data_IF_294824243224
#
_entry.id   IF_294824243224
#
_cell.length_a   1.000
_cell.length_b   1.000
_cell.length_c   1.000
_cell.angle_alpha   90.00
_cell.angle_beta   90.00
_cell.angle_gamma   90.00
#
_symmetry.space_group_name_H-M   'P 1'
#
loop_
_entity.id
_entity.type
_entity.pdbx_description
1 polymer ?
#
# COMPACT_ATOMS: atom_id res chain seq x y z
N UNK A 1 -12.10 9.95 18.77
CA UNK A 1 -12.32 9.78 17.92
C UNK A 1 -12.80 8.85 16.98
N UNK A 2 -13.53 8.68 16.14
CA UNK A 2 -13.85 7.33 15.19
C UNK A 2 -13.72 7.51 13.78
N UNK A 3 -13.85 6.18 12.94
CA UNK A 3 -13.90 6.14 11.79
C UNK A 3 -13.97 7.33 11.01
N UNK A 4 -15.20 7.97 11.00
CA UNK A 4 -15.74 9.04 10.59
C UNK A 4 -14.80 10.56 11.03
N UNK A 5 -14.73 10.30 11.94
CA UNK A 5 -14.19 11.65 12.46
C UNK A 5 -12.64 11.57 11.82
N UNK A 6 -11.96 10.34 11.97
CA UNK A 6 -10.62 10.46 10.90
C UNK A 6 -10.83 10.85 9.38
N UNK A 7 -11.73 10.45 8.94
CA UNK A 7 -12.01 10.22 7.42
C UNK A 7 -12.46 12.33 7.27
N UNK A 8 -13.33 12.37 7.68
CA UNK A 8 -13.76 13.96 8.10
C UNK A 8 -12.33 15.10 7.97
N UNK A 9 -11.71 14.72 8.64
CA UNK A 9 -10.22 15.59 9.34
C UNK A 9 -9.15 15.34 8.23
N UNK A 10 -9.27 14.04 7.48
CA UNK A 10 -8.42 13.79 6.30
C UNK A 10 -8.58 14.94 5.28
N UNK A 11 -10.05 14.60 5.31
CA UNK A 11 -10.75 15.23 3.61
C UNK A 11 -10.41 16.75 3.91
N UNK A 12 -10.26 17.44 5.24
CA UNK A 12 -9.73 19.01 5.41
C UNK A 12 -8.32 19.28 5.30
N UNK A 13 -7.49 17.97 4.92
CA UNK A 13 -6.10 18.70 5.26
C UNK A 13 -5.38 18.84 3.91
N UNK A 14 -6.21 18.35 2.55
CA UNK A 14 -5.83 19.02 1.37
C UNK A 14 -5.91 20.62 1.24
N UNK A 15 -7.49 20.94 2.09
CA UNK A 15 -7.92 22.11 1.78
C UNK A 15 -6.79 23.40 2.76
N UNK A 16 -6.37 22.57 4.09
CA UNK A 16 -5.51 22.89 4.57
C UNK A 16 -4.31 23.40 3.97
N UNK A 17 -3.93 22.48 3.16
CA UNK A 17 -2.71 22.70 2.08
C UNK A 17 -2.48 23.36 1.31
N UNK A 18 -3.93 23.33 0.51
CA UNK A 18 -3.94 24.57 -0.15
C UNK A 18 -3.32 24.81 -1.50
N UNK A 19 -2.67 25.23 -1.88
CA UNK A 19 -1.60 25.26 -3.66
C UNK A 19 -0.58 24.34 -2.81
N UNK A 20 -0.46 24.01 -1.94
CA UNK A 20 0.49 22.94 -2.06
C UNK A 20 -0.15 21.15 -2.25
N UNK A 21 -1.21 21.40 -1.87
CA UNK A 21 -1.97 20.00 -1.81
C UNK A 21 -2.04 19.72 -3.32
N UNK A 22 -2.17 20.64 -4.14
CA UNK A 22 -3.18 20.49 -5.64
C UNK A 22 -1.74 20.39 -5.76
N UNK A 23 -0.45 21.02 -6.09
CA UNK A 23 1.16 21.09 -6.22
C UNK A 23 1.12 19.23 -5.95
N UNK A 24 1.09 18.91 -4.85
CA UNK A 24 1.73 17.39 -4.85
C UNK A 24 0.07 16.13 -5.30
N UNK A 25 -0.67 16.25 -4.98
CA UNK A 25 -1.39 16.34 -6.40
C UNK A 25 -1.28 15.32 -7.87
N UNK A 26 -0.97 17.28 -8.54
CA UNK A 26 -0.11 17.20 -10.15
C UNK A 26 1.00 16.76 -10.15
N UNK A 27 2.04 16.50 -9.24
CA UNK A 27 2.88 16.19 -9.05
C UNK A 27 3.49 14.49 -9.12
N UNK A 28 2.24 13.90 -8.64
CA UNK A 28 2.15 12.44 -9.04
C UNK A 28 1.30 12.39 -10.42
N UNK A 29 -0.07 12.85 -10.42
CA UNK A 29 -0.92 12.61 -11.46
C UNK A 29 -0.24 12.34 -12.79
N UNK A 30 0.68 13.84 -13.23
CA UNK A 30 0.97 13.84 -14.75
C UNK A 30 1.36 12.91 -14.63
N UNK A 31 3.23 12.85 -14.17
CA UNK A 31 3.83 11.47 -14.28
C UNK A 31 3.43 10.05 -14.52
N UNK A 32 2.74 10.30 -13.16
CA UNK A 32 2.32 8.53 -13.26
C UNK A 32 1.11 8.51 -14.63
N UNK A 33 0.51 9.77 -15.68
CA UNK A 33 -0.28 9.58 -16.72
C UNK A 33 0.73 9.49 -17.79
N UNK A 34 1.87 10.05 -17.72
CA UNK A 34 2.73 9.88 -18.90
C UNK A 34 3.43 8.75 -18.58
N UNK A 35 3.69 8.12 -17.98
CA UNK A 35 4.14 6.66 -17.46
C UNK A 35 3.41 5.69 -18.30
N UNK A 36 2.31 5.77 -17.58
CA UNK A 36 0.88 4.62 -18.13
C UNK A 36 0.86 5.11 -19.75
N UNK A 37 0.96 6.13 -19.92
CA UNK A 37 0.50 6.46 -21.92
C UNK A 37 2.03 5.86 -22.26
N UNK A 38 3.59 6.04 -22.01
CA UNK A 38 4.43 5.65 -22.49
C UNK A 38 4.26 3.84 -22.30
N UNK A 39 3.93 3.71 -20.87
CA UNK A 39 3.93 1.90 -21.43
C UNK A 39 3.18 1.32 -22.20
N UNK A 40 1.59 1.71 -22.53
CA UNK A 40 0.54 1.36 -23.49
C UNK A 40 1.40 1.97 -25.08
N UNK A 41 1.94 2.54 -25.33
CA UNK A 41 2.69 2.57 -26.18
C UNK A 41 3.79 1.81 -26.40
N UNK A 42 4.69 1.68 -25.77
CA UNK A 42 5.65 0.73 -25.45
C UNK A 42 5.47 -0.61 -25.68
N UNK A 43 4.14 -1.01 -25.06
CA UNK A 43 3.77 -2.35 -25.33
C UNK A 43 2.83 -2.73 -26.45
N UNK A 44 2.37 -1.80 -26.89
CA UNK A 44 1.76 -2.13 -28.06
C UNK A 44 1.93 -2.59 -29.63
N UNK A 45 3.30 -2.66 -29.92
CA UNK A 45 3.86 -3.60 -31.27
C UNK A 45 3.85 -5.03 -30.37
N UNK A 46 3.67 -5.25 -29.41
CA UNK A 46 4.28 -6.69 -29.11
C UNK A 46 2.53 -7.10 -28.51
N UNK A 47 1.87 -6.58 -28.58
CA UNK A 47 0.06 -6.85 -27.51
C UNK A 47 -0.30 -7.27 -29.28
N UNK A 48 -0.14 -6.47 -30.54
CA UNK A 48 -0.36 -6.79 -31.47
C UNK A 48 -0.13 -7.69 -32.47
N UNK A 49 1.48 -8.38 -32.21
CA UNK A 49 2.03 -9.08 -32.77
C UNK A 49 1.28 -10.68 -31.93
N UNK A 50 1.71 -10.63 -30.93
CA UNK A 50 1.25 -11.52 -30.22
C UNK A 50 0.01 -12.34 -30.39
N UNK A 51 -0.98 -11.27 -30.53
CA UNK A 51 -2.71 -11.09 -31.33
C UNK A 51 -2.50 -12.04 -32.71
N UNK A 52 -2.14 -11.23 -33.43
CA UNK A 52 -1.38 -12.22 -35.27
C UNK A 52 -1.28 -13.53 -34.92
N UNK A 53 0.05 -13.29 -34.11
CA UNK A 53 0.79 -14.79 -34.09
C UNK A 53 -0.32 -15.72 -33.67
N UNK A 54 -0.91 -15.54 -32.41
CA UNK A 54 -2.16 -16.38 -31.80
C UNK A 54 -3.19 -16.77 -32.47
N UNK A 55 -3.82 -15.91 -33.76
CA UNK A 55 -4.80 -16.27 -34.32
C UNK A 55 -4.39 -17.03 -35.70
N UNK A 56 -3.12 -16.76 -36.09
CA UNK A 56 -2.77 -17.93 -36.86
C UNK A 56 -2.19 -18.85 -36.30
N UNK A 57 -1.71 -19.16 -35.11
CA UNK A 57 -1.94 -20.36 -34.21
C UNK A 57 -2.60 -21.06 -34.40
N UNK A 58 -4.08 -20.47 -34.09
CA UNK A 58 -5.48 -21.22 -34.17
C UNK A 58 -5.89 -22.41 -35.17
N UNK A 59 -5.45 -21.45 -36.38
CA UNK A 59 -5.69 -22.25 -37.42
C UNK A 59 -4.33 -23.43 -38.03
N UNK A 60 -3.47 -23.46 -37.26
CA UNK A 60 -2.16 -24.15 -38.08
C UNK A 60 -1.67 -25.48 -37.73
N UNK A 61 -1.96 -26.66 -38.31
CA UNK A 61 -1.86 -27.64 -37.27
C UNK A 61 -0.33 -27.93 -36.42
N UNK A 62 -0.67 -28.50 -35.11
CA UNK A 62 -0.01 -29.03 -33.96
C UNK A 62 0.99 -29.84 -34.21
N UNK A 63 2.28 -29.24 -34.18
CA UNK A 63 3.57 -29.98 -34.31
C UNK A 63 3.99 -29.96 -35.71
N UNK A 64 3.98 -29.13 -36.57
CA UNK A 64 4.49 -28.57 -37.38
C UNK A 64 5.31 -27.47 -37.43
N UNK A 65 6.55 -27.49 -37.87
CA UNK A 65 7.54 -26.64 -37.74
C UNK A 65 7.19 -25.16 -37.55
N UNK A 66 6.21 -24.86 -38.43
CA UNK A 66 5.36 -23.41 -38.41
C UNK A 66 4.94 -23.32 -36.67
N UNK A 67 4.17 -23.99 -36.40
CA UNK A 67 3.59 -23.88 -34.91
C UNK A 67 4.76 -23.95 -33.97
N UNK A 68 5.77 -24.64 -33.58
CA UNK A 68 6.50 -24.07 -32.92
C UNK A 68 7.29 -23.26 -33.54
N UNK A 69 7.58 -22.67 -34.68
CA UNK A 69 8.15 -20.57 -34.73
C UNK A 69 7.02 -20.31 -34.28
N UNK A 70 5.33 -19.90 -34.24
CA UNK A 70 4.61 -19.23 -34.11
C UNK A 70 4.14 -19.03 -32.10
N UNK A 71 4.35 -20.50 -31.58
CA UNK A 71 4.77 -20.51 -29.81
C UNK A 71 6.29 -19.73 -29.28
N UNK A 72 7.40 -20.10 -30.17
CA UNK A 72 8.99 -19.44 -29.97
C UNK A 72 8.98 -17.87 -30.52
N UNK A 73 7.88 -17.43 -30.92
CA UNK A 73 7.99 -16.39 -31.42
C UNK A 73 6.86 -15.31 -30.56
N UNK A 74 6.11 -15.97 -29.58
CA UNK A 74 4.79 -15.78 -28.84
C UNK A 74 5.74 -15.27 -27.61
N UNK A 75 6.14 -16.45 -27.13
CA UNK A 75 7.43 -16.36 -25.86
C UNK A 75 8.27 -15.67 -25.75
N UNK A 76 8.49 -15.19 -27.01
CA UNK A 76 9.55 -13.62 -26.92
C UNK A 76 9.43 -13.01 -26.70
N UNK A 77 7.97 -12.85 -27.29
CA UNK A 77 7.47 -11.44 -26.69
C UNK A 77 7.19 -11.16 -25.60
N UNK A 78 6.10 -12.00 -25.20
CA UNK A 78 5.89 -12.13 -23.60
C UNK A 78 7.20 -11.78 -22.44
N UNK A 79 8.19 -12.78 -23.25
CA UNK A 79 9.71 -11.85 -22.04
C UNK A 79 9.75 -10.33 -22.55
N UNK A 80 9.70 -9.70 -23.49
CA UNK A 80 9.93 -8.62 -23.86
C UNK A 80 8.92 -7.44 -22.89
N UNK A 81 7.48 -8.28 -22.98
CA UNK A 81 6.69 -7.64 -22.41
C UNK A 81 6.74 -7.63 -20.83
N UNK A 82 7.05 -8.60 -20.51
CA UNK A 82 7.49 -8.67 -18.77
C UNK A 82 8.38 -7.87 -18.36
N UNK A 83 9.89 -7.71 -19.53
CA UNK A 83 10.59 -6.80 -18.81
C UNK A 83 10.06 -5.46 -18.84
N UNK A 84 9.82 -4.91 -20.02
CA UNK A 84 8.90 -3.47 -20.16
C UNK A 84 8.27 -3.03 -18.55
N UNK A 85 6.94 -3.94 -18.45
CA UNK A 85 6.07 -3.93 -17.80
C UNK A 85 6.65 -3.84 -16.15
N UNK A 86 7.92 -4.31 -15.87
CA UNK A 86 8.35 -4.82 -14.80
C UNK A 86 9.10 -3.08 -14.35
N UNK A 87 9.77 -2.65 -15.68
CA UNK A 87 10.31 -1.37 -15.67
C UNK A 87 10.03 -0.51 -15.40
N UNK A 88 8.30 0.01 -15.85
CA UNK A 88 7.58 0.89 -15.91
C UNK A 88 6.56 0.63 -14.18
N UNK A 89 6.41 -0.21 -13.54
CA UNK A 89 6.04 -0.99 -12.79
C UNK A 89 7.05 -0.27 -11.28
N UNK A 90 7.77 -0.58 -11.61
CA UNK A 90 9.42 -0.01 -10.58
C UNK A 90 9.57 1.46 -10.74
N UNK A 91 9.12 2.25 -11.87
CA UNK A 91 9.24 3.86 -12.34
C UNK A 91 7.78 4.05 -11.16
N UNK A 92 7.16 3.58 -11.63
CA UNK A 92 5.83 3.82 -10.65
C UNK A 92 5.56 3.80 -9.75
N UNK A 93 6.66 2.27 -8.77
CA UNK A 93 6.53 2.47 -7.58
C UNK A 93 7.09 3.28 -7.03
N UNK A 94 8.32 4.34 -7.19
CA UNK A 94 9.42 4.98 -6.49
C UNK A 94 8.68 6.22 -7.05
N UNK A 95 7.81 6.83 -7.92
CA UNK A 95 6.98 7.58 -8.37
C UNK A 95 5.74 7.71 -6.79
N UNK A 96 5.27 6.94 -6.90
CA UNK A 96 3.96 6.35 -5.70
C UNK A 96 4.41 6.82 -4.10
N UNK A 97 6.00 6.17 -4.26
CA UNK A 97 6.33 6.27 -2.79
C UNK A 97 6.97 7.47 -2.28
N UNK A 98 7.61 8.50 -3.22
CA UNK A 98 8.54 9.62 -3.15
C UNK A 98 7.08 10.90 -3.04
N UNK A 99 5.79 10.37 -3.91
CA UNK A 99 4.41 11.30 -3.37
C UNK A 99 3.58 11.10 -2.23
N UNK A 100 4.12 9.32 -1.64
CA UNK A 100 3.65 8.88 -0.24
C UNK A 100 4.46 9.81 0.78
N UNK A 101 5.74 9.22 0.81
CA UNK A 101 6.77 10.99 1.77
C UNK A 101 6.13 12.07 2.03
N UNK A 102 6.09 12.71 0.79
CA UNK A 102 5.67 13.86 0.63
C UNK A 102 4.17 14.16 1.41
N UNK A 103 3.18 14.14 1.07
CA UNK A 103 2.08 13.85 1.44
C UNK A 103 1.99 13.22 3.03
N UNK A 104 2.46 12.10 3.33
CA UNK A 104 2.62 11.99 4.93
C UNK A 104 3.59 13.12 5.91
N UNK A 105 4.48 14.15 5.42
CA UNK A 105 5.15 14.91 5.59
C UNK A 105 4.63 16.17 5.79
N UNK A 106 3.56 16.16 4.36
CA UNK A 106 3.02 18.03 4.50
C UNK A 106 1.71 17.41 5.46
N UNK A 107 1.42 16.05 5.72
CA UNK A 107 0.07 16.03 6.59
C UNK A 107 0.26 16.26 7.95
N UNK A 108 1.64 15.86 8.43
CA UNK A 108 1.82 15.75 9.68
C UNK A 108 1.84 17.27 9.93
N UNK A 109 2.84 18.31 8.88
CA UNK A 109 2.55 19.82 9.30
C UNK A 109 1.70 20.37 9.48
N UNK A 110 0.55 19.87 8.51
CA UNK A 110 -0.52 20.47 8.63
C UNK A 110 -1.38 20.05 9.67
N UNK A 111 -1.05 18.76 10.58
CA UNK A 111 -1.90 18.87 11.56
C UNK A 111 -1.16 19.60 12.29
N UNK A 112 -0.21 19.64 12.91
CA UNK A 112 0.68 20.81 14.17
C UNK A 112 0.58 22.20 13.39
N UNK A 113 -0.06 22.52 12.31
CA UNK A 113 -0.40 23.88 12.45
C UNK A 113 0.75 24.33 11.52
N UNK A 114 1.67 23.71 11.01
CA UNK A 114 3.11 24.58 10.42
C UNK A 114 2.45 24.77 9.10
N UNK A 115 2.86 26.08 8.69
CA UNK A 115 3.10 25.95 6.89
C UNK A 115 4.12 25.70 6.04
N UNK A 116 3.96 25.26 5.39
CA UNK A 116 5.54 24.47 4.55
C UNK A 116 5.49 25.09 2.83
N UNK A 117 7.23 25.73 2.29
CA UNK A 117 6.70 25.72 1.34
C UNK A 117 7.16 24.33 0.40
N UNK A 118 6.48 24.61 -0.73
CA UNK A 118 7.14 23.77 -1.83
C UNK A 118 8.64 23.56 -1.51
N UNK A 119 9.44 24.30 -1.85
CA UNK A 119 10.85 23.93 -2.11
C UNK A 119 11.62 23.42 -0.54
N UNK A 120 10.71 23.60 0.52
CA UNK A 120 11.56 22.64 1.85
C UNK A 120 10.98 21.19 1.89
N UNK A 121 9.99 21.24 1.03
CA UNK A 121 9.04 20.06 1.46
C UNK A 121 10.11 18.93 0.14
N UNK A 122 10.74 19.78 -0.92
CA UNK A 122 11.19 18.34 -1.57
C UNK A 122 12.88 18.33 -1.37
N UNK A 123 13.31 19.34 -0.81
CA UNK A 123 14.46 18.94 -0.17
C UNK A 123 14.12 18.00 1.11
N UNK A 124 13.42 18.04 2.06
CA UNK A 124 13.37 17.16 2.78
C UNK A 124 13.05 15.90 2.74
N UNK A 125 11.76 15.62 1.78
CA UNK A 125 11.58 14.29 1.19
C UNK A 125 13.00 13.90 0.32
N UNK A 126 13.94 14.64 -0.44
CA UNK A 126 15.01 14.23 -0.66
C UNK A 126 16.29 13.51 0.34
N UNK A 127 15.40 14.24 1.58
CA UNK A 127 16.67 13.83 2.60
C UNK A 127 16.25 12.19 3.40
N UNK A 128 15.33 12.45 3.57
CA UNK A 128 14.15 11.27 4.23
C UNK A 128 14.06 9.98 3.42
N UNK A 129 13.87 10.17 2.08
CA UNK A 129 13.59 9.09 1.37
C UNK A 129 13.69 7.56 1.35
N UNK A 130 15.33 7.37 2.03
CA UNK A 130 15.85 6.17 2.36
C UNK A 130 15.34 5.38 3.00
N UNK A 131 14.33 5.90 4.15
CA UNK A 131 14.00 5.26 5.31
C UNK A 131 12.96 4.63 4.79
N UNK A 132 11.92 5.66 4.17
CA UNK A 132 10.59 4.89 3.97
C UNK A 132 10.72 3.74 2.75
N UNK A 133 11.90 3.72 1.89
CA UNK A 133 12.32 2.53 0.64
C UNK A 133 12.75 1.61 1.55
N UNK A 134 13.74 1.67 2.51
CA UNK A 134 13.78 0.86 2.92
C UNK A 134 12.90 -0.32 3.64
N UNK A 135 11.15 0.59 4.56
CA UNK A 135 10.35 0.12 4.96
C UNK A 135 9.72 -0.45 3.39
N UNK A 136 9.70 0.41 2.77
CA UNK A 136 8.47 0.15 1.17
C UNK A 136 9.20 -1.36 1.07
N UNK A 137 10.30 -1.68 0.46
CA UNK A 137 11.39 -2.84 0.10
C UNK A 137 10.85 -4.20 1.39
N UNK A 138 11.02 -4.16 2.02
CA UNK A 138 11.05 -5.03 3.78
C UNK A 138 9.27 -5.15 3.63
N UNK A 139 7.98 -4.33 2.91
CA UNK A 139 6.97 -5.28 2.98
C UNK A 139 6.98 -5.67 1.70
N UNK A 140 7.48 -5.06 0.24
CA UNK A 140 7.46 -5.90 -0.82
C UNK A 140 7.64 -7.37 -0.39
N UNK A 141 8.82 -7.38 0.19
CA UNK A 141 9.61 -8.84 0.75
C UNK A 141 8.20 -9.58 0.90
N UNK A 142 7.55 -9.24 2.29
CA UNK A 142 6.34 -9.47 3.36
C UNK A 142 5.30 -10.13 2.28
N UNK A 143 5.05 -9.18 1.33
CA UNK A 143 4.10 -9.41 0.26
C UNK A 143 4.64 -10.12 -0.67
N UNK A 144 5.75 -10.83 -1.32
CA UNK A 144 6.16 -11.43 -2.23
C UNK A 144 6.58 -12.86 -1.74
N UNK A 145 6.48 -13.29 -0.02
CA UNK A 145 6.86 -13.92 0.57
C UNK A 145 5.39 -14.71 1.08
N UNK A 146 4.34 -14.04 1.08
CA UNK A 146 3.24 -13.76 1.20
C UNK A 146 2.49 -14.94 0.30
N UNK A 147 2.81 -14.52 -0.76
CA UNK A 147 2.63 -14.52 -2.12
C UNK A 147 2.77 -16.13 -2.79
N UNK A 148 3.83 -16.15 -2.69
CA UNK A 148 4.39 -17.49 -2.48
C UNK A 148 3.64 -18.39 -1.69
N UNK A 149 3.92 -18.30 -0.53
CA UNK A 149 3.05 -19.35 0.63
C UNK A 149 1.64 -19.90 -0.26
N UNK A 150 0.92 -18.44 -0.46
CA UNK A 150 -0.08 -18.58 -0.74
C UNK A 150 -0.36 -19.82 -2.12
N UNK A 151 0.57 -19.35 -2.92
CA UNK A 151 1.06 -20.14 -4.33
C UNK A 151 0.86 -22.25 -4.13
N UNK A 152 1.81 -22.07 -3.05
CA UNK A 152 2.25 -23.23 -2.61
C UNK A 152 1.11 -23.93 -1.82
N UNK A 153 0.30 -23.25 -0.64
CA UNK A 153 -1.10 -23.76 -0.12
C UNK A 153 -1.91 -24.00 -1.35
N UNK A 154 -2.30 -23.25 -2.09
CA UNK A 154 -3.29 -23.54 -3.15
C UNK A 154 -2.63 -24.80 -4.14
N UNK A 155 -1.67 -24.73 -4.50
CA UNK A 155 -1.11 -25.77 -5.59
C UNK A 155 -1.02 -27.36 -4.46
N UNK A 156 -1.16 -27.22 -3.03
CA UNK A 156 -1.14 -28.06 -2.18
C UNK A 156 -2.63 -29.01 -1.97
N UNK A 157 -3.51 -27.50 -2.23
CA UNK A 157 -4.91 -28.31 -1.98
C UNK A 157 -5.87 -28.72 -3.25
N UNK A 158 -5.27 -28.01 -4.41
CA UNK A 158 -5.40 -29.33 -5.63
C UNK A 158 -5.06 -30.38 -5.15
N UNK A 159 -3.82 -30.74 -5.08
CA UNK A 159 -3.82 -32.08 -5.43
C UNK A 159 -3.96 -32.51 -4.11
N UNK A 160 -4.55 -32.42 -3.18
CA UNK A 160 -5.29 -33.18 -2.10
C UNK A 160 -7.04 -33.16 -2.01
N UNK A 161 -7.31 -32.47 -2.67
CA UNK A 161 -8.89 -32.61 -3.39
C UNK A 161 -9.04 -34.06 -4.46
N UNK A 162 -8.01 -33.96 -5.15
CA UNK A 162 -8.17 -35.09 -6.08
C UNK A 162 -8.35 -36.65 -5.24
N UNK A 163 -8.06 -36.62 -3.99
CA UNK A 163 -7.92 -37.62 -2.97
C UNK A 163 -9.36 -37.88 -2.65
N UNK A 164 -10.24 -36.80 -2.31
CA UNK A 164 -11.57 -37.01 -2.15
C UNK A 164 -11.52 -37.28 -0.63
N UNK A 165 -11.57 -36.24 0.39
CA UNK A 165 -11.79 -36.34 1.31
C UNK A 165 -12.51 -34.96 2.22
N UNK A 166 -13.46 -35.27 2.62
CA UNK A 166 -14.42 -33.94 3.01
C UNK A 166 -13.40 -33.22 4.02
N UNK A 167 -13.36 -33.89 5.01
CA UNK A 167 -12.46 -33.40 6.43
C UNK A 167 -10.98 -32.44 6.23
N UNK A 168 -10.61 -32.64 4.68
CA UNK A 168 -9.90 -31.89 4.15
C UNK A 168 -9.99 -30.48 3.83
N UNK A 169 -11.34 -29.88 3.04
CA UNK A 169 -11.56 -29.35 2.94
C UNK A 169 -12.41 -28.66 4.00
N UNK A 170 -12.61 -28.74 5.21
CA UNK A 170 -13.22 -28.14 6.25
C UNK A 170 -11.88 -27.80 6.86
N UNK A 171 -10.99 -27.79 7.24
CA UNK A 171 -9.38 -27.16 7.32
C UNK A 171 -8.81 -26.50 6.46
N UNK A 172 -9.02 -26.64 5.02
CA UNK A 172 -8.05 -25.78 4.18
C UNK A 172 -9.02 -24.30 3.91
N UNK A 173 -10.29 -24.43 4.32
CA UNK A 173 -11.27 -23.08 4.18
C UNK A 173 -10.55 -22.70 5.89
N UNK A 174 -10.76 -23.44 7.02
CA UNK A 174 -10.46 -22.13 8.05
C UNK A 174 -9.09 -21.81 7.83
N UNK A 175 -7.81 -22.46 7.47
CA UNK A 175 -6.38 -21.95 7.02
C UNK A 175 -6.93 -20.78 6.35
N UNK A 176 -7.35 -20.77 5.22
CA UNK A 176 -6.92 -19.58 4.30
C UNK A 176 -7.85 -19.13 4.77
N UNK A 177 -9.29 -18.86 5.72
CA UNK A 177 -9.64 -17.94 6.08
C UNK A 177 -8.91 -17.07 7.33
N UNK A 178 -8.08 -17.99 7.83
CA UNK A 178 -6.78 -17.15 9.25
C UNK A 178 -6.20 -16.76 8.00
N UNK A 179 -5.41 -17.10 7.11
CA UNK A 179 -4.18 -16.73 6.06
C UNK A 179 -5.23 -15.02 6.16
N UNK A 180 -6.19 -15.00 5.49
CA UNK A 180 -6.83 -13.90 5.22
C UNK A 180 -6.78 -12.93 5.86
N UNK A 181 -7.58 -13.27 7.09
CA UNK A 181 -7.36 -12.14 8.17
C UNK A 181 -5.91 -11.90 8.66
N UNK A 182 -4.65 -12.71 8.17
CA UNK A 182 -3.92 -12.53 8.83
C UNK A 182 -2.96 -11.84 8.09
N UNK A 183 -3.31 -11.69 6.91
CA UNK A 183 -2.69 -10.91 5.55
C UNK A 183 -3.94 -9.27 5.81
N UNK A 184 -5.26 -9.19 6.08
CA UNK A 184 -6.18 -8.11 6.59
C UNK A 184 -5.15 -7.03 8.00
N UNK A 185 -4.53 -8.05 8.90
CA UNK A 185 -3.48 -7.69 10.04
C UNK A 185 -2.43 -6.74 9.20
N UNK A 186 -1.59 -7.54 8.80
CA UNK A 186 -0.60 -7.37 7.80
C UNK A 186 -0.91 -5.71 7.36
N UNK A 187 -1.48 -5.64 6.18
CA UNK A 187 -2.26 -4.60 5.87
C UNK A 187 -2.16 -3.44 6.38
N UNK A 188 -2.68 -3.27 7.32
CA UNK A 188 -2.99 -2.48 7.97
C UNK A 188 -1.74 -1.76 9.30
N UNK A 189 -0.66 -3.03 9.32
CA UNK A 189 0.71 -2.63 9.69
C UNK A 189 1.52 -2.50 8.52
N UNK A 190 1.38 -2.85 7.78
CA UNK A 190 2.46 -1.76 6.29
C UNK A 190 2.10 -0.58 5.77
N UNK A 191 1.08 -0.37 5.90
CA UNK A 191 0.06 1.44 5.93
C UNK A 191 0.77 1.79 6.89
N UNK A 192 0.36 1.37 7.98
CA UNK A 192 0.75 2.35 9.30
C UNK A 192 2.54 2.46 9.45
N UNK A 193 2.93 1.45 9.20
CA UNK A 193 4.35 1.41 9.24
C UNK A 193 5.23 2.25 8.24
N UNK A 194 5.30 2.76 7.22
CA UNK A 194 5.28 3.18 6.13
C UNK A 194 5.22 4.66 6.72
N UNK A 195 4.05 5.42 6.87
CA UNK A 195 3.79 6.25 8.09
C UNK A 195 4.64 6.67 9.15
N UNK A 196 5.17 5.89 10.14
CA UNK A 196 5.83 5.52 10.98
C UNK A 196 7.62 6.14 10.59
N UNK A 197 7.68 5.00 8.93
CA UNK A 197 8.75 5.11 9.00
C UNK A 197 9.32 6.97 8.18
N UNK A 198 8.42 7.56 7.84
CA UNK A 198 8.37 9.20 7.36
C UNK A 198 8.85 9.87 8.92
N UNK A 199 7.65 9.46 9.73
CA UNK A 199 7.22 10.54 10.80
C UNK A 199 8.46 10.58 12.03
N UNK A 200 8.75 9.11 12.13
CA UNK A 200 9.85 8.70 13.24
C UNK A 200 11.22 8.78 13.16
N UNK A 201 12.20 9.59 13.55
CA UNK A 201 14.10 9.48 13.58
C UNK A 201 14.14 7.86 14.04
N UNK A 202 14.80 7.23 12.80
CA UNK A 202 15.90 5.88 13.44
C UNK A 202 14.91 4.67 13.26
N UNK A 203 13.62 4.92 12.85
CA UNK A 203 12.53 3.91 12.29
C UNK A 203 12.28 3.57 11.25
N UNK A 204 12.73 2.31 10.51
CA UNK A 204 12.89 2.01 8.93
C UNK A 204 12.59 0.41 8.94
N UNK A 205 12.48 0.11 8.38
CA UNK A 205 12.24 -1.40 7.96
C UNK A 205 11.33 -2.18 8.89
N UNK A 206 11.84 -3.54 9.27
CA UNK A 206 11.40 -3.73 10.62
C UNK A 206 10.90 -3.58 11.24
N UNK A 207 11.57 -2.42 11.97
CA UNK A 207 11.87 -1.62 13.30
C UNK A 207 10.45 -0.57 13.48
N UNK A 208 10.27 0.16 12.15
CA UNK A 208 9.05 0.57 11.87
C UNK A 208 7.43 0.04 11.86
N UNK A 209 7.83 -1.36 11.19
CA UNK A 209 7.00 -2.24 10.97
C UNK A 209 6.35 -2.99 12.59
N UNK A 210 7.07 -3.05 13.38
CA UNK A 210 7.33 -3.65 14.97
C UNK A 210 6.11 -2.68 15.48
N UNK A 211 6.85 -1.23 15.45
CA UNK A 211 6.10 -0.32 16.08
C UNK A 211 4.53 0.22 15.34
N UNK A 212 4.57 0.03 14.44
CA UNK A 212 3.27 0.05 13.92
C UNK A 212 2.29 -0.81 14.47
N UNK A 213 2.72 -2.31 14.61
CA UNK A 213 2.42 -3.43 15.45
C UNK A 213 1.65 -3.10 16.32
N UNK A 214 2.78 -2.38 17.44
CA UNK A 214 2.42 -2.42 18.72
C UNK A 214 1.30 -1.10 18.70
N UNK A 215 1.56 0.24 17.86
CA UNK A 215 0.43 1.39 18.02
C UNK A 215 -1.30 0.90 16.98
N UNK A 216 -1.35 -0.04 16.73
CA UNK A 216 -2.28 -0.58 16.44
C UNK A 216 -3.11 -1.54 17.03
N UNK A 217 -2.63 -2.00 18.35
CA UNK A 217 -3.20 -2.83 19.35
C UNK A 217 -4.70 -2.20 20.03
N UNK A 218 -4.73 -0.80 20.22
CA UNK A 218 -5.45 -0.37 20.99
C UNK A 218 -6.99 0.01 19.88
N UNK A 219 -6.74 -0.20 18.92
CA UNK A 219 -7.80 0.66 17.87
C UNK A 219 -7.62 -0.28 16.37
N UNK A 220 -7.11 -1.56 16.91
CA UNK A 220 -7.44 -2.58 15.30
C UNK A 220 -8.56 -2.57 14.70
N UNK A 221 -10.00 -2.72 15.51
CA UNK A 221 -10.74 -2.34 14.55
C UNK A 221 -11.42 -1.06 13.63
N UNK A 222 -10.28 0.09 14.06
CA UNK A 222 -10.65 1.62 13.22
C UNK A 222 -9.59 1.03 11.84
N UNK A 223 -8.05 0.79 12.11
CA UNK A 223 -7.53 0.25 11.34
C UNK A 223 -8.10 -0.63 10.04
N UNK A 224 -8.76 -1.41 10.85
CA UNK A 224 -9.50 -2.59 9.76
C UNK A 224 -10.48 -2.12 8.59
N UNK A 225 -11.18 -1.44 9.35
CA UNK A 225 -12.49 -0.16 8.29
C UNK A 225 -11.84 0.34 7.39
N UNK A 226 -10.52 0.94 7.83
CA UNK A 226 -10.04 2.14 6.91
C UNK A 226 -8.95 1.33 6.08
N UNK A 227 -8.78 0.49 6.21
CA UNK A 227 -7.99 -0.63 5.37
C UNK A 227 -8.96 -1.49 4.22
N UNK A 228 -9.53 -2.37 5.30
CA UNK A 228 -10.55 -2.58 4.01
C UNK A 228 -11.46 -1.31 3.16
N UNK A 229 -11.44 -0.32 3.37
CA UNK A 229 -12.50 0.81 2.65
C UNK A 229 -11.40 0.91 1.64
N UNK A 230 -9.85 0.99 1.45
CA UNK A 230 -9.16 1.65 0.62
C UNK A 230 -9.13 0.55 -0.10
N UNK A 231 -8.45 -0.86 0.22
CA UNK A 231 -8.51 -2.25 -0.47
C UNK A 231 -9.60 -2.23 -1.69
N UNK A 232 -10.45 -2.26 -1.38
CA UNK A 232 -11.91 -2.69 -1.62
C UNK A 232 -12.15 -1.75 -2.67
N UNK A 233 -11.61 -0.52 -2.62
CA UNK A 233 -11.70 0.68 -3.37
C UNK A 233 -10.50 0.35 -4.47
N UNK A 234 -9.38 0.04 -4.74
CA UNK A 234 -8.37 -0.14 -5.30
C UNK A 234 -8.82 -1.66 -5.95
N UNK A 235 -9.13 -2.55 -5.06
CA UNK A 235 -9.76 -3.78 -5.89
C UNK A 235 -10.46 -3.15 -6.71
N UNK A 236 -11.85 -3.17 -6.94
CA UNK A 236 -12.71 -2.24 -7.56
C UNK A 236 -12.63 -1.76 -8.72
N UNK A 237 -11.55 -0.24 -9.06
CA UNK A 237 -10.49 -0.21 -10.11
C UNK A 237 -9.95 -0.99 -10.65
N UNK A 238 -8.99 -1.96 -9.70
CA UNK A 238 -8.24 -3.24 -11.10
C UNK A 238 -9.17 -3.70 -11.61
N UNK A 239 -10.12 -4.28 -11.00
CA UNK A 239 -11.50 -5.06 -11.84
C UNK A 239 -12.08 -4.48 -12.82
N UNK A 240 -12.23 -3.13 -12.12
CA UNK A 240 -13.13 -2.65 -13.97
C UNK A 240 -11.89 -2.62 -15.04
N UNK A 241 -10.68 -2.00 -14.66
CA UNK A 241 -9.10 -2.39 -15.83
C UNK A 241 -9.49 -3.35 -16.27
N UNK A 242 -9.60 -4.38 -15.90
CA UNK A 242 -9.22 -5.86 -16.22
C UNK A 242 -10.60 -6.44 -16.99
N UNK A 243 -11.23 -6.35 -16.66
CA UNK A 243 -12.27 -7.14 -16.53
C UNK A 243 -12.92 -6.39 -18.66
N UNK A 244 -12.74 -5.25 -18.33
CA UNK A 244 -12.85 -4.26 -19.63
C UNK A 244 -12.05 -4.98 -21.16
N UNK A 245 -10.83 -5.62 -20.61
CA UNK A 245 -9.74 -6.08 -21.81
C UNK A 245 -9.13 -4.36 -22.10
N UNK A 246 -9.03 -3.55 -21.66
CA UNK A 246 -8.91 -2.49 -22.35
C UNK A 246 -7.64 -2.60 -23.25
N UNK A 247 -6.70 -3.12 -23.00
CA UNK A 247 -5.00 -3.50 -23.53
C UNK A 247 -5.22 -3.51 -25.38
N UNK A 248 -6.05 -5.00 -25.57
CA UNK A 248 -6.44 -4.78 -26.96
C UNK A 248 -7.45 -4.29 -27.89
N UNK A 249 -8.22 -2.89 -26.67
CA UNK A 249 -9.03 -1.94 -26.94
C UNK A 249 -8.10 -1.02 -27.11
N UNK A 250 -6.83 -0.44 -26.84
CA UNK A 250 -5.75 0.59 -26.87
C UNK A 250 -5.15 -0.01 -28.41
N UNK A 251 -4.78 -0.70 -28.01
CA UNK A 251 -3.74 -1.18 -29.30
C UNK A 251 -4.75 -0.82 -30.93
N UNK A 252 -6.22 -1.08 -30.63
CA UNK A 252 -6.77 -1.36 -32.20
C UNK A 252 -7.42 0.24 -32.39
N UNK A 253 -7.43 1.30 -31.72
CA UNK A 253 -7.69 2.79 -32.32
C UNK A 253 -7.97 3.76 -31.54
N UNK A 254 -8.62 3.11 -30.03
CA UNK A 254 -9.86 4.35 -29.44
C UNK A 254 -8.82 5.77 -28.30
N UNK A 255 -9.07 6.75 -28.79
CA UNK A 255 -8.78 7.85 -28.10
C UNK A 255 -10.17 7.63 -26.76
N UNK A 256 -11.11 7.38 -27.00
CA UNK A 256 -11.97 6.78 -25.82
C UNK A 256 -11.46 5.98 -24.91
N UNK A 257 -11.15 4.60 -25.05
CA UNK A 257 -10.48 3.89 -24.07
C UNK A 257 -9.22 4.55 -23.61
N UNK A 258 -8.23 5.26 -24.35
CA UNK A 258 -6.89 5.66 -23.35
C UNK A 258 -7.40 6.85 -22.99
N UNK A 259 -8.71 7.75 -23.05
CA UNK A 259 -8.58 8.51 -22.19
C UNK A 259 -9.57 8.30 -20.57
N UNK A 260 -10.37 7.05 -20.81
CA UNK A 260 -10.76 6.26 -19.66
C UNK A 260 -9.41 5.73 -18.72
N UNK A 261 -9.06 5.43 -19.15
CA UNK A 261 -7.18 4.68 -18.99
C UNK A 261 -6.78 5.90 -18.07
N UNK A 262 -6.52 6.63 -18.62
CA UNK A 262 -5.53 7.91 -17.84
C UNK A 262 -6.59 8.54 -16.94
N UNK A 263 -7.85 8.52 -17.03
CA UNK A 263 -8.72 8.95 -15.95
C UNK A 263 -8.76 8.46 -14.82
N UNK A 264 -8.78 6.91 -14.82
CA UNK A 264 -8.75 5.74 -13.86
C UNK A 264 -7.25 5.76 -13.20
N UNK A 265 -6.58 5.93 -13.84
CA UNK A 265 -4.81 5.98 -12.96
C UNK A 265 -5.01 7.52 -12.76
N UNK A 266 -5.14 8.67 -12.89
CA UNK A 266 -5.57 9.55 -12.19
C UNK A 266 -6.72 9.46 -11.03
N UNK A 267 -7.86 8.37 -11.16
CA UNK A 267 -7.92 8.36 -9.47
C UNK A 267 -7.53 7.39 -9.00
N UNK A 268 -7.16 6.44 -9.45
CA UNK A 268 -6.14 5.49 -8.09
C UNK A 268 -4.99 6.42 -8.02
N UNK A 269 -4.29 7.28 -8.45
CA UNK A 269 -3.27 8.33 -7.78
C UNK A 269 -3.96 8.80 -6.71
N UNK A 270 -5.01 9.81 -6.46
CA UNK A 270 -5.94 10.19 -5.80
C UNK A 270 -6.18 9.59 -4.96
N UNK A 271 -6.90 8.44 -5.15
CA UNK A 271 -7.27 7.14 -3.45
C UNK A 271 -5.57 7.04 -2.83
N UNK A 272 -4.99 6.75 -3.82
CA UNK A 272 -3.50 6.48 -2.82
C UNK A 272 -3.26 7.53 -2.06
N UNK A 273 -3.09 8.76 -2.67
CA UNK A 273 -2.39 10.00 -1.99
C UNK A 273 -3.50 10.75 -0.51
N UNK A 274 -4.53 10.33 -1.07
CA UNK A 274 -6.35 10.43 0.18
C UNK A 274 -6.06 9.24 1.08
N UNK A 275 -5.58 7.99 0.68
CA UNK A 275 -5.04 6.97 1.89
C UNK A 275 -4.07 6.89 2.62
N UNK A 276 -3.36 7.94 2.08
CA UNK A 276 -1.86 8.15 2.87
C UNK A 276 -2.42 9.36 3.76
N UNK A 277 -3.08 10.17 3.50
CA UNK A 277 -3.30 11.21 4.62
C UNK A 277 -3.94 10.97 5.54
N UNK A 278 -5.06 10.01 5.24
CA UNK A 278 -6.10 8.90 5.90
C UNK A 278 -5.08 8.61 7.16
N UNK A 279 -3.84 7.73 6.92
CA UNK A 279 -3.45 6.82 7.95
C UNK A 279 -2.57 7.80 8.44
N UNK A 280 -1.86 8.89 7.90
CA UNK A 280 -1.15 9.80 8.74
C UNK A 280 -2.03 10.63 9.92
N UNK A 281 -3.16 10.98 9.63
CA UNK A 281 -4.42 11.43 10.22
C UNK A 281 -4.35 10.34 11.64
N UNK A 282 -4.72 8.78 11.21
CA UNK A 282 -4.73 7.61 12.22
C UNK A 282 -3.63 7.83 13.08
N UNK A 283 -2.52 7.49 12.28
CA UNK A 283 -0.95 7.60 13.38
C UNK A 283 -0.97 8.86 14.59
N UNK A 284 -1.38 9.94 13.78
CA UNK A 284 -1.58 11.05 15.10
C UNK A 284 -2.28 10.57 15.94
N UNK A 285 -3.96 10.32 16.16
CA UNK A 285 -4.50 9.79 16.54
C UNK A 285 -4.27 8.64 17.78
N UNK A 286 -3.41 7.98 17.12
CA UNK A 286 -3.50 6.58 17.46
C UNK A 286 -1.95 7.37 18.82
N UNK A 287 -1.10 7.92 18.16
CA UNK A 287 0.01 8.32 18.93
C UNK A 287 -0.75 9.31 20.38
N UNK A 288 -1.33 10.24 19.86
CA UNK A 288 -2.22 10.82 21.19
C UNK A 288 -2.60 10.27 22.12
N UNK A 289 -3.46 8.99 21.66
CA UNK A 289 -3.98 8.58 22.34
C UNK A 289 -3.34 7.47 23.26
N UNK A 290 -2.00 6.80 22.64
CA UNK A 290 -0.83 6.35 23.56
C UNK A 290 0.05 7.18 24.70
N UNK A 291 0.11 7.97 24.46
CA UNK A 291 0.49 9.38 25.04
C UNK A 291 -0.18 9.56 26.38
N UNK A 292 -1.36 9.80 25.98
CA UNK A 292 -2.70 10.16 27.66
C UNK A 292 -2.75 8.85 28.25
N UNK A 293 -2.64 7.74 27.85
CA UNK A 293 -2.50 6.23 28.27
C UNK A 293 -1.23 6.08 29.47
N UNK A 294 -0.13 6.70 28.86
CA UNK A 294 1.56 6.55 29.32
C UNK A 294 1.15 7.35 30.48
N UNK A 295 0.84 8.94 30.52
CA UNK A 295 0.49 9.71 31.65
C UNK A 295 -0.31 9.59 32.58
N UNK A 296 -1.42 8.66 32.30
CA UNK A 296 -2.57 8.75 32.78
C UNK A 296 -1.47 7.19 34.10
N UNK A 297 -1.57 6.27 33.36
CA UNK A 297 -0.47 5.28 34.42
C UNK A 297 0.58 6.13 35.47
N UNK A 298 1.42 7.10 34.76
CA UNK A 298 2.43 7.16 35.58
C UNK A 298 1.57 8.31 36.94
N UNK A 299 0.91 8.71 36.10
CA UNK A 299 0.24 9.39 37.71
C UNK A 299 -0.75 9.08 38.43
N UNK A 300 -1.36 7.87 38.14
CA UNK A 300 -1.69 6.24 38.88
C UNK A 300 -0.64 5.94 39.91
N UNK A 301 0.54 5.36 39.57
CA UNK A 301 1.91 5.51 40.14
C UNK A 301 2.18 5.91 41.22
N UNK A 302 2.17 7.05 40.74
CA UNK A 302 2.56 8.01 42.57
C UNK A 302 0.87 8.18 43.51
N UNK A 303 0.06 8.09 43.34
CA UNK A 303 -1.09 7.88 44.00
C UNK A 303 -1.19 6.33 44.86
N UNK A 304 -0.22 5.67 44.67
CA UNK A 304 -0.26 4.48 45.24
C UNK A 304 1.27 4.26 46.21
N UNK A 305 1.97 5.36 46.52
CA UNK A 305 2.61 5.93 47.48
C UNK A 305 2.76 6.26 48.55
N UNK A 306 1.99 5.74 49.90
CA UNK A 306 1.66 6.03 51.49
C UNK A 306 2.57 7.09 51.72
N UNK A 307 2.75 8.40 51.87
CA UNK A 307 3.26 9.16 52.88
C UNK A 307 3.36 8.35 54.30
N UNK A 308 4.22 7.72 54.54
CA UNK A 308 4.59 7.37 56.65
C UNK A 308 5.63 7.61 56.41
N UNK A 309 6.48 8.95 55.99
CA UNK A 309 7.79 8.76 56.81
C UNK A 309 7.25 9.05 58.39
N UNK A 310 7.09 8.77 59.16
CA UNK A 310 7.10 8.49 60.72
C UNK A 310 7.93 9.23 60.77
N UNK A 311 7.44 10.01 61.19
CA UNK A 311 8.04 11.58 62.26
C UNK A 311 7.82 11.52 63.66
N UNK A 312 8.73 10.12 64.29
CA UNK A 312 8.68 9.64 66.07
C UNK A 312 10.07 8.81 66.04
N UNK A 313 11.10 9.59 66.39
CA UNK A 313 11.75 9.35 67.06
C UNK A 313 13.19 10.39 67.64
N UNK A 314 12.76 11.01 68.85
CA UNK A 314 13.63 11.19 69.76
C UNK A 314 12.99 12.39 71.01
N UNK A 315 12.50 11.78 72.01
CA UNK A 315 12.62 12.38 73.04
C UNK A 315 12.68 11.94 74.22
N UNK A 316 13.31 12.03 75.06
CA UNK A 316 13.80 10.87 76.12
C UNK A 316 15.00 10.01 75.83
N UNK A 317 16.17 11.10 76.20
CA UNK A 317 17.17 10.36 77.45
C UNK A 317 17.90 11.57 77.37
N UNK A 318 18.13 11.63 79.01
CA UNK A 318 18.39 12.85 80.10
C UNK A 318 17.77 14.25 79.94
#
# INVERSE_FOLDING_TARGET
MGVMGILSESFRVPFRLGRLGILLAFSLILPSSILFIANVFALRPFYLDIHLKSNEQNITEKGTPRYDELFSGMEKDVRVIMGEEAAFFLAGSILQLLATVAAIYASGLAHWGQKVSPRDLFVRVGSIWRRPLITWLCIGVFKLGYLFLLVLFVGLLVLITQLGTTLFSTLAILVTLSGLLYYLYLGMVWELGLVISVMEEGSQGFSALGKAGELIKGRRLQGLLLYLLFTITEIALFWFFWSHRWFPKFARTGVVPLAIAVTLTCLSCLIALFSTVVYTVFYCVCKESRGEEIEAQETSGYSLIPNTIHVDAMNMAT
#
